data_IF_289293884103
#
_entry.id   IF_289293884103
#
_cell.length_a   1.000
_cell.length_b   1.000
_cell.length_c   1.000
_cell.angle_alpha   90.00
_cell.angle_beta   90.00
_cell.angle_gamma   90.00
#
_symmetry.space_group_name_H-M   'P 1'
#
loop_
_entity.id
_entity.type
_entity.pdbx_description
1 polymer ?
#
# COMPACT_ATOMS: atom_id res chain seq x y z
N UNK A 1 -5.67 -4.34 13.10
CA UNK A 1 -4.83 -4.39 11.83
C UNK A 1 -3.22 -4.99 12.75
N UNK A 2 -2.64 -5.90 13.04
CA UNK A 2 -1.39 -5.92 13.86
C UNK A 2 -0.71 -6.87 13.14
N UNK A 3 -0.24 -6.85 11.72
CA UNK A 3 0.67 -7.76 11.01
C UNK A 3 1.94 -7.20 10.61
N UNK A 4 2.17 -6.04 10.75
CA UNK A 4 3.25 -5.36 10.48
C UNK A 4 4.15 -5.27 11.72
N UNK A 5 5.49 -5.97 11.17
CA UNK A 5 6.71 -6.13 11.88
C UNK A 5 7.58 -5.42 11.03
N UNK A 6 7.53 -4.37 11.60
CA UNK A 6 8.35 -3.00 11.08
C UNK A 6 9.45 -2.78 12.54
N UNK A 7 10.41 -2.64 12.33
CA UNK A 7 11.04 -2.05 12.98
C UNK A 7 12.16 -0.68 12.16
N UNK A 8 12.32 0.28 12.84
CA UNK A 8 13.20 1.33 11.77
C UNK A 8 14.14 2.06 13.12
N UNK A 9 15.08 2.56 12.90
CA UNK A 9 16.25 3.36 13.53
C UNK A 9 17.04 4.12 12.86
N UNK A 10 17.16 5.58 12.60
CA UNK A 10 17.75 6.08 11.91
C UNK A 10 18.07 5.83 10.52
N UNK A 11 16.94 6.31 9.32
CA UNK A 11 16.43 6.12 8.39
C UNK A 11 16.93 4.38 8.08
N UNK A 12 17.09 3.46 8.57
CA UNK A 12 17.55 1.90 8.90
C UNK A 12 15.93 1.25 9.01
N UNK A 13 15.58 0.41 8.04
CA UNK A 13 14.04 0.00 8.51
C UNK A 13 14.30 -1.44 8.00
N UNK A 14 13.48 -2.16 8.55
CA UNK A 14 12.97 -3.41 8.17
C UNK A 14 11.57 -3.58 8.15
N UNK A 15 10.54 -3.87 7.26
CA UNK A 15 9.49 -4.25 6.80
C UNK A 15 9.06 -5.67 6.24
N UNK A 16 8.54 -6.00 7.30
CA UNK A 16 7.67 -7.99 6.35
C UNK A 16 6.00 -7.36 6.82
N UNK A 17 5.99 -7.17 5.07
CA UNK A 17 4.33 -7.36 5.14
C UNK A 17 3.74 -8.69 4.91
N UNK A 18 3.02 -9.33 6.12
CA UNK A 18 1.90 -10.62 6.37
C UNK A 18 0.55 -10.37 5.72
N UNK A 19 -0.01 -11.04 4.91
CA UNK A 19 0.43 -11.94 4.29
C UNK A 19 1.09 -11.79 2.63
N UNK A 20 1.58 -10.90 2.70
CA UNK A 20 1.66 -10.27 0.99
C UNK A 20 3.14 -10.72 0.86
N UNK A 21 3.76 -11.48 1.56
CA UNK A 21 5.22 -12.21 1.04
C UNK A 21 6.11 -11.57 0.69
N UNK A 22 6.34 -9.70 1.05
CA UNK A 22 6.33 -8.42 0.95
C UNK A 22 7.90 -8.25 2.08
N UNK A 23 9.20 -8.60 1.58
CA UNK A 23 10.11 -8.02 2.67
C UNK A 23 10.98 -7.29 2.16
N UNK A 24 11.54 -6.08 3.38
CA UNK A 24 11.99 -4.60 2.67
C UNK A 24 13.05 -4.20 3.78
N UNK A 25 14.06 -3.73 3.21
CA UNK A 25 15.39 -3.18 4.04
C UNK A 25 15.16 -1.88 3.48
N UNK A 26 15.40 -0.78 4.45
CA UNK A 26 15.14 0.53 3.81
C UNK A 26 16.58 0.69 4.57
N UNK A 27 17.82 1.64 3.93
CA UNK A 27 18.46 2.76 4.36
C UNK A 27 19.04 3.55 3.93
N UNK A 28 19.72 4.55 4.73
CA UNK A 28 20.10 6.11 4.11
C UNK A 28 19.88 6.35 2.58
N UNK A 29 20.76 5.24 1.70
CA UNK A 29 21.06 5.07 0.00
C UNK A 29 20.33 4.66 -0.42
N UNK A 30 18.69 4.04 -0.18
CA UNK A 30 17.93 3.43 -0.82
C UNK A 30 16.92 2.31 0.13
N UNK A 31 16.44 1.73 -0.67
CA UNK A 31 15.93 0.37 -0.13
C UNK A 31 16.30 -0.52 -1.19
N UNK A 32 16.67 -1.91 -0.56
CA UNK A 32 16.40 -3.00 -0.93
C UNK A 32 14.59 -4.44 -0.89
N UNK A 33 14.16 -4.87 -1.51
CA UNK A 33 13.43 -5.12 -0.97
C UNK A 33 12.96 -6.66 -2.31
N UNK A 34 12.37 -7.64 -1.70
CA UNK A 34 11.62 -8.79 -2.35
C UNK A 34 10.48 -9.06 -2.17
N UNK A 35 9.66 -8.98 -3.33
CA UNK A 35 8.27 -10.25 -2.61
C UNK A 35 7.88 -10.59 -4.40
N UNK A 36 6.95 -11.24 -4.10
CA UNK A 36 6.53 -12.65 -5.21
C UNK A 36 4.47 -12.24 -5.38
N UNK A 37 4.55 -11.31 -5.50
CA UNK A 37 2.95 -10.61 -5.76
C UNK A 37 2.41 -10.60 -6.80
N UNK A 38 3.61 -10.36 -8.04
CA UNK A 38 3.28 -10.02 -9.31
C UNK A 38 4.28 -10.91 -10.06
N UNK A 39 3.83 -11.73 -11.77
CA UNK A 39 4.90 -12.29 -12.34
C UNK A 39 5.22 -11.08 -13.41
N UNK A 40 6.84 -11.05 -12.54
CA UNK A 40 7.34 -9.91 -13.48
C UNK A 40 8.46 -11.05 -14.58
N UNK A 41 8.25 -10.49 -16.08
CA UNK A 41 8.99 -11.23 -16.70
C UNK A 41 10.08 -11.36 -17.42
N UNK A 42 10.60 -9.24 -17.40
CA UNK A 42 11.46 -8.30 -17.64
C UNK A 42 12.06 -7.26 -16.39
N UNK A 43 13.47 -7.31 -16.13
CA UNK A 43 13.69 -6.40 -15.75
C UNK A 43 12.79 -4.54 -16.09
N UNK A 44 12.83 -4.00 -14.96
CA UNK A 44 12.35 -2.70 -15.17
C UNK A 44 12.98 -1.52 -14.43
N UNK A 45 13.22 -0.68 -14.99
CA UNK A 45 13.53 0.74 -14.42
C UNK A 45 12.57 1.86 -14.18
N UNK A 46 11.79 2.25 -13.52
CA UNK A 46 10.95 2.98 -13.21
C UNK A 46 11.28 4.85 -12.25
N UNK A 47 10.83 5.50 -12.57
CA UNK A 47 10.70 6.60 -11.15
C UNK A 47 9.33 6.36 -10.31
N UNK A 48 9.81 6.46 -9.16
CA UNK A 48 8.91 6.35 -7.96
C UNK A 48 7.94 7.90 -7.97
N UNK A 49 7.20 8.31 -7.25
CA UNK A 49 6.77 9.23 -7.04
C UNK A 49 7.32 10.18 -6.39
N UNK A 50 8.37 10.05 -5.51
CA UNK A 50 9.58 10.84 -4.81
C UNK A 50 10.54 11.16 -5.26
N UNK A 51 10.43 10.95 -7.15
CA UNK A 51 11.71 10.94 -7.66
C UNK A 51 13.21 9.95 -7.51
N UNK A 52 12.23 8.73 -6.69
CA UNK A 52 13.55 7.91 -6.87
C UNK A 52 13.18 6.84 -8.41
N UNK A 53 14.75 6.41 -8.28
CA UNK A 53 15.00 5.17 -9.24
C UNK A 53 14.37 4.04 -8.64
N UNK A 54 13.36 2.94 -9.17
CA UNK A 54 13.58 1.78 -8.58
C UNK A 54 13.38 0.69 -10.25
N UNK A 55 14.53 0.06 -9.91
CA UNK A 55 14.64 -1.18 -10.27
C UNK A 55 14.30 -2.41 -10.17
N UNK A 56 13.30 -2.92 -10.54
CA UNK A 56 12.88 -4.39 -10.41
C UNK A 56 13.54 -5.32 -11.10
N UNK A 57 14.19 -6.46 -10.49
CA UNK A 57 14.98 -7.50 -11.28
C UNK A 57 13.91 -8.91 -11.01
N UNK A 58 13.39 -9.66 -12.25
CA UNK A 58 13.17 -10.78 -11.58
C UNK A 58 13.80 -11.79 -11.39
N UNK A 59 14.00 -12.34 -10.58
CA UNK A 59 15.00 -13.27 -9.99
C UNK A 59 14.85 -15.22 -10.01
N UNK A 60 12.97 -15.02 -10.50
CA UNK A 60 12.34 -16.36 -11.03
C UNK A 60 10.93 -15.51 -11.59
N UNK A 61 10.25 -16.95 -11.89
CA UNK A 61 8.75 -16.13 -12.52
C UNK A 61 8.03 -15.35 -11.29
N UNK A 62 7.94 -15.87 -10.10
CA UNK A 62 7.22 -15.73 -9.12
C UNK A 62 7.43 -14.13 -8.43
N UNK A 63 9.15 -14.53 -8.07
CA UNK A 63 9.72 -13.64 -7.40
C UNK A 63 11.01 -12.43 -8.03
N UNK A 64 10.83 -11.02 -7.41
CA UNK A 64 11.51 -10.14 -7.85
C UNK A 64 12.40 -9.73 -6.64
N UNK A 65 13.42 -8.72 -7.16
CA UNK A 65 14.44 -7.89 -6.39
C UNK A 65 13.98 -6.75 -6.33
N UNK A 66 13.71 -5.38 -5.64
CA UNK A 66 13.70 -4.11 -5.82
C UNK A 66 14.77 -3.59 -5.19
N UNK A 67 15.40 -2.56 -6.14
CA UNK A 67 16.43 -1.45 -6.15
C UNK A 67 15.58 -0.38 -5.49
N UNK A 68 15.51 0.37 -4.86
CA UNK A 68 14.93 1.77 -4.73
C UNK A 68 16.34 2.93 -4.34
N UNK A 69 16.72 3.68 -5.18
CA UNK A 69 17.17 4.99 -4.45
C UNK A 69 16.64 6.08 -3.65
N UNK A 70 17.38 6.71 -2.75
CA UNK A 70 16.65 7.64 -2.05
C UNK A 70 15.20 8.33 -2.73
N UNK A 71 14.40 8.60 -2.26
CA UNK A 71 13.89 9.66 -2.67
C UNK A 71 13.43 10.77 -1.95
N UNK A 72 13.00 12.12 -2.95
CA UNK A 72 13.21 13.86 -2.34
C UNK A 72 11.96 13.45 -1.20
N UNK A 73 11.97 14.87 -0.25
CA UNK A 73 10.95 15.21 0.20
C UNK A 73 9.98 16.08 -0.51
N UNK A 74 8.89 15.99 0.01
CA UNK A 74 7.63 17.15 -0.74
C UNK A 74 8.57 17.89 -1.08
N UNK A 75 9.00 19.37 -0.19
CA UNK A 75 9.19 20.47 -0.83
C UNK A 75 10.23 20.43 -1.50
N UNK A 76 11.27 19.42 -1.97
CA UNK A 76 12.68 19.66 -2.48
C UNK A 76 11.28 19.18 -4.22
N UNK A 77 10.25 18.46 -3.66
CA UNK A 77 9.87 17.83 -5.42
C UNK A 77 8.61 19.07 -5.93
N UNK A 78 8.40 19.89 -4.91
CA UNK A 78 7.19 21.34 -5.32
C UNK A 78 8.12 22.08 -5.34
N UNK A 79 9.28 22.59 -5.43
CA UNK A 79 10.35 23.95 -5.04
C UNK A 79 9.45 24.86 -4.19
N UNK A 80 9.02 24.19 -2.71
CA UNK A 80 8.44 24.60 -2.37
C UNK A 80 9.05 25.96 -1.09
N UNK A 81 8.26 26.61 -0.64
CA UNK A 81 9.43 27.73 0.60
C UNK A 81 9.94 27.08 1.86
N UNK A 82 10.78 26.95 2.35
CA UNK A 82 11.45 26.29 3.28
C UNK A 82 11.09 26.74 5.03
N UNK A 83 9.80 27.88 4.76
CA UNK A 83 8.59 27.90 6.22
C UNK A 83 7.48 26.43 5.96
N UNK A 84 7.12 26.37 4.90
CA UNK A 84 6.62 24.97 4.83
C UNK A 84 7.52 23.24 5.52
N UNK A 85 8.62 23.29 5.75
CA UNK A 85 9.47 22.34 6.16
C UNK A 85 9.24 21.19 7.03
N UNK A 86 7.91 21.86 7.72
CA UNK A 86 7.61 21.19 8.57
C UNK A 86 6.09 20.15 8.27
N UNK A 87 5.97 20.53 6.95
CA UNK A 87 4.80 19.53 5.70
C UNK A 87 5.38 18.87 5.17
N UNK A 88 6.70 18.51 5.36
CA UNK A 88 7.66 16.90 4.53
C UNK A 88 7.09 16.05 4.38
N UNK A 89 6.39 15.23 5.81
CA UNK A 89 5.59 14.26 6.28
C UNK A 89 4.27 13.84 5.55
N UNK A 90 4.22 15.37 4.59
CA UNK A 90 2.51 14.96 3.64
C UNK A 90 2.68 13.95 2.63
N UNK A 91 4.08 13.48 2.30
CA UNK A 91 4.16 12.50 1.07
C UNK A 91 4.03 11.42 1.94
N UNK A 92 4.54 11.07 3.13
CA UNK A 92 4.31 9.78 3.87
C UNK A 92 3.34 9.63 5.00
N UNK A 93 2.78 10.71 4.85
CA UNK A 93 1.38 10.65 6.18
C UNK A 93 -0.34 9.94 5.34
N UNK A 94 0.17 11.33 4.61
CA UNK A 94 -1.29 12.12 4.16
C UNK A 94 -1.78 10.92 3.20
N UNK A 95 -1.20 10.03 2.20
CA UNK A 95 -1.90 8.84 1.38
C UNK A 95 -2.31 7.93 2.60
N UNK A 96 -1.56 7.35 3.39
CA UNK A 96 -1.85 6.52 4.51
C UNK A 96 -3.01 6.83 5.02
N UNK A 97 -3.11 8.15 5.21
CA UNK A 97 -4.17 8.78 6.31
C UNK A 97 -5.37 9.36 5.90
N UNK A 98 -5.51 9.27 4.89
CA UNK A 98 -6.20 10.56 4.02
C UNK A 98 -7.40 10.33 4.28
N UNK A 99 -8.14 9.17 4.44
CA UNK A 99 -9.22 8.72 4.68
C UNK A 99 -9.69 9.14 5.87
N UNK A 100 -9.05 8.81 6.72
CA UNK A 100 -9.46 9.23 8.47
C UNK A 100 -9.34 10.64 8.39
N UNK A 101 -8.20 11.64 8.18
CA UNK A 101 -8.54 12.85 7.87
C UNK A 101 -9.61 13.45 7.26
N UNK A 102 -10.22 13.10 6.28
CA UNK A 102 -11.60 13.16 5.45
C UNK A 102 -12.26 12.91 6.10
N UNK A 103 -12.54 11.79 6.70
CA UNK A 103 -13.67 11.40 7.78
C UNK A 103 -13.61 12.19 8.60
N UNK A 104 -12.91 12.44 9.67
CA UNK A 104 -12.76 13.11 10.66
C UNK A 104 -13.25 14.96 10.46
N UNK A 105 -12.39 15.14 9.52
CA UNK A 105 -13.34 16.38 8.65
C UNK A 105 -14.60 16.35 8.03
N UNK A 106 -15.67 15.64 7.55
CA UNK A 106 -16.55 15.56 7.58
C UNK A 106 -17.39 15.39 9.09
N UNK A 107 -17.16 14.36 9.78
CA UNK A 107 -17.72 14.15 11.15
C UNK A 107 -17.46 15.49 11.60
N UNK A 108 -16.59 16.09 11.75
CA UNK A 108 -16.56 17.60 12.14
C UNK A 108 -17.64 18.59 11.73
N UNK A 109 -17.76 18.54 10.46
CA UNK A 109 -18.81 19.42 9.82
C UNK A 109 -19.95 19.24 9.64
N UNK A 110 -20.29 18.01 10.08
CA UNK A 110 -21.95 17.69 10.33
C UNK A 110 -22.47 18.10 11.59
N UNK A 111 -21.04 17.12 13.02
CA UNK A 111 -21.49 17.77 14.51
C UNK A 111 -20.94 18.94 15.23
N UNK A 112 -20.70 19.74 14.63
CA UNK A 112 -19.55 20.65 15.76
C UNK A 112 -19.33 21.81 14.82
N UNK A 113 -19.38 22.29 13.52
CA UNK A 113 -19.19 23.51 12.50
C UNK A 113 -20.47 23.96 13.26
N UNK A 114 -19.69 25.63 13.23
CA UNK A 114 -21.09 26.87 13.34
C UNK A 114 -21.70 26.71 12.31
N UNK A 115 -21.64 26.49 10.85
CA UNK A 115 -22.16 26.24 9.92
C UNK A 115 -23.05 24.84 10.01
N UNK A 116 -24.46 24.90 9.76
CA UNK A 116 -25.30 24.03 9.80
C UNK A 116 -24.66 23.54 8.24
N UNK A 117 -24.61 22.42 8.07
CA UNK A 117 -24.64 21.52 7.08
C UNK A 117 -25.76 19.92 6.88
N UNK A 118 -26.61 20.40 7.54
CA UNK A 118 -27.71 19.15 7.79
C UNK A 118 -28.38 18.52 6.39
N UNK A 119 -28.51 19.81 5.81
CA UNK A 119 -28.84 19.27 4.08
C UNK A 119 -27.86 18.84 3.08
N UNK A 120 -26.52 18.65 3.55
CA UNK A 120 -25.32 17.66 3.04
C UNK A 120 -25.23 16.34 3.70
N UNK A 121 -26.07 16.07 4.82
CA UNK A 121 -25.65 14.53 5.61
C UNK A 121 -25.75 14.39 5.19
N UNK A 122 -26.88 13.83 4.06
CA UNK A 122 -26.67 12.39 3.34
C UNK A 122 -25.86 12.19 2.40
N UNK A 123 -24.70 12.82 1.98
CA UNK A 123 -23.98 13.20 1.02
C UNK A 123 -22.68 12.82 1.85
N UNK A 124 -22.30 13.70 3.13
CA UNK A 124 -21.23 13.35 3.93
C UNK A 124 -20.95 12.02 4.51
N UNK A 125 -21.98 11.48 4.25
CA UNK A 125 -22.43 9.82 5.26
C UNK A 125 -21.58 9.00 4.45
N UNK A 126 -22.62 8.99 3.54
CA UNK A 126 -22.15 8.51 1.90
C UNK A 126 -21.06 8.30 1.74
N UNK A 127 -19.56 9.99 1.54
CA UNK A 127 -18.51 9.52 1.37
C UNK A 127 -17.70 9.33 2.60
N UNK A 128 -18.11 9.43 3.85
CA UNK A 128 -17.41 8.95 5.10
C UNK A 128 -17.87 7.27 5.30
N UNK A 129 -18.86 6.49 4.49
CA UNK A 129 -19.21 5.12 4.19
C UNK A 129 -18.03 4.26 3.35
N UNK A 130 -18.09 5.06 2.33
CA UNK A 130 -16.71 4.78 1.38
C UNK A 130 -15.66 4.70 1.59
N UNK A 131 -15.49 5.85 2.03
CA UNK A 131 -13.51 6.05 2.74
C UNK A 131 -12.85 5.29 3.77
N UNK A 132 -14.49 4.49 4.63
CA UNK A 132 -14.31 3.56 5.23
C UNK A 132 -14.46 2.24 5.09
N UNK A 133 -14.53 1.76 3.63
CA UNK A 133 -14.53 0.57 3.04
C UNK A 133 -14.02 -0.47 3.89
N UNK A 134 -13.75 -1.79 4.11
CA UNK A 134 -12.77 -2.71 4.46
C UNK A 134 -12.02 -3.25 3.42
N UNK A 135 -10.92 -2.89 3.89
CA UNK A 135 -9.97 -3.79 2.42
C UNK A 135 -10.59 -5.23 2.46
N UNK A 136 -10.69 -6.04 0.97
CA UNK A 136 -11.17 -7.01 1.18
C UNK A 136 -9.64 -8.40 1.76
N UNK A 137 -10.79 -9.41 1.90
CA UNK A 137 -9.65 -10.22 2.91
C UNK A 137 -9.15 -11.25 2.25
N UNK A 138 -8.67 -12.30 2.40
CA UNK A 138 -9.09 -13.93 1.49
C UNK A 138 -9.95 -14.83 2.45
N UNK A 139 -11.22 -15.22 1.94
CA UNK A 139 -11.60 -16.51 2.35
C UNK A 139 -11.02 -17.50 3.25
N UNK A 140 -11.99 -18.15 3.50
CA UNK A 140 -11.27 -19.37 4.77
C UNK A 140 -10.78 -20.03 3.80
N UNK A 141 -11.65 -20.18 2.75
CA UNK A 141 -11.24 -21.62 1.84
C UNK A 141 -9.60 -20.99 1.31
N UNK A 142 -9.15 -19.88 0.87
CA UNK A 142 -8.63 -19.06 -0.05
C UNK A 142 -6.80 -19.18 0.94
N UNK A 143 -7.53 -19.04 2.33
CA UNK A 143 -6.31 -18.98 3.07
C UNK A 143 -5.68 -20.18 3.52
N UNK A 144 -6.59 -21.29 3.45
CA UNK A 144 -6.39 -23.03 3.25
C UNK A 144 -5.63 -22.81 2.31
N UNK A 145 -5.82 -22.43 1.03
CA UNK A 145 -4.98 -23.18 -0.31
C UNK A 145 -3.76 -22.34 0.15
N UNK A 146 -3.76 -20.80 0.53
CA UNK A 146 -2.38 -20.06 0.50
C UNK A 146 -1.40 -20.59 1.83
N UNK A 147 -2.38 -20.96 2.68
CA UNK A 147 -1.51 -21.31 4.25
C UNK A 147 -2.21 -22.98 4.74
N UNK A 148 -1.85 -23.86 3.99
CA UNK A 148 -2.55 -25.51 4.57
C UNK A 148 -1.98 -25.68 5.57
N UNK A 149 -2.61 -26.40 7.07
CA UNK A 149 -2.14 -26.64 8.22
C UNK A 149 -1.14 -28.04 7.98
N UNK A 150 -0.52 -27.56 8.81
CA UNK A 150 0.82 -28.65 9.19
C UNK A 150 1.76 -27.98 7.61
N UNK A 151 1.27 -27.10 6.74
CA UNK A 151 2.68 -26.73 6.05
C UNK A 151 4.03 -25.76 7.04
N UNK A 152 5.10 -25.94 6.89
CA UNK A 152 6.39 -25.10 7.69
C UNK A 152 7.05 -24.21 6.04
N UNK A 153 7.71 -23.16 6.18
CA UNK A 153 8.56 -22.00 5.36
C UNK A 153 9.06 -23.24 4.34
N UNK A 154 10.24 -24.25 4.82
CA UNK A 154 10.83 -24.69 4.02
C UNK A 154 10.00 -25.95 3.02
N UNK A 155 8.73 -26.23 3.16
CA UNK A 155 8.14 -27.05 2.05
C UNK A 155 7.41 -25.76 1.33
N UNK A 156 7.21 -24.57 1.26
CA UNK A 156 7.56 -23.52 0.24
C UNK A 156 8.36 -23.64 -1.03
N UNK A 157 9.94 -24.21 -1.04
CA UNK A 157 10.95 -24.17 -1.55
C UNK A 157 10.96 -25.67 -2.10
N UNK A 158 11.72 -25.64 -3.34
CA UNK A 158 12.42 -27.35 -3.92
C UNK A 158 13.76 -26.67 -4.17
N UNK A 159 14.84 -27.62 -4.06
CA UNK A 159 16.13 -27.59 -4.70
C UNK A 159 16.15 -28.03 -6.37
N UNK A 160 16.40 -26.98 -7.10
CA UNK A 160 16.71 -27.64 -8.12
C UNK A 160 17.81 -28.23 -8.99
N UNK A 161 17.97 -29.45 -9.89
CA UNK A 161 19.43 -30.45 -9.80
C UNK A 161 20.43 -29.27 -10.18
N UNK A 162 20.92 -28.07 -10.14
CA UNK A 162 21.78 -26.97 -10.45
C UNK A 162 21.89 -26.33 -8.79
N UNK A 163 20.93 -26.83 -7.73
CA UNK A 163 21.58 -26.48 -6.05
C UNK A 163 20.50 -24.96 -6.52
N UNK A 164 20.48 -24.58 -7.17
CA UNK A 164 19.18 -23.15 -7.11
C UNK A 164 17.95 -23.63 -6.05
N UNK A 165 17.60 -22.90 -5.34
CA UNK A 165 16.63 -22.88 -4.15
C UNK A 165 15.20 -21.96 -5.44
N UNK A 166 14.19 -22.62 -5.46
CA UNK A 166 13.03 -21.72 -6.32
C UNK A 166 11.57 -22.32 -5.34
N UNK A 167 10.46 -21.91 -5.15
CA UNK A 167 9.66 -21.52 -4.50
C UNK A 167 8.29 -22.21 -5.56
N UNK A 168 7.87 -23.21 -4.59
CA UNK A 168 7.15 -23.74 -5.09
C UNK A 168 5.46 -23.38 -5.44
N UNK A 169 5.22 -22.62 -6.61
CA UNK A 169 3.64 -21.73 -7.01
C UNK A 169 3.05 -22.99 -7.64
N UNK A 170 1.70 -23.45 -6.78
CA UNK A 170 1.03 -24.49 -7.42
C UNK A 170 -0.21 -23.44 -8.30
N UNK A 171 -0.64 -23.97 -9.75
CA UNK A 171 -1.57 -23.34 -10.40
C UNK A 171 -2.44 -22.55 -9.15
N UNK A 172 -3.38 -23.40 -8.38
CA UNK A 172 -4.03 -22.67 -7.65
C UNK A 172 -3.78 -21.41 -6.48
N UNK A 173 -3.12 -21.17 -6.55
CA UNK A 173 -2.38 -20.24 -4.95
C UNK A 173 -2.04 -19.09 -6.63
N UNK A 174 -1.48 -19.63 -7.29
CA UNK A 174 -1.96 -18.51 -8.39
C UNK A 174 -3.11 -18.15 -8.95
N UNK A 175 -4.28 -18.41 -8.72
CA UNK A 175 -5.56 -18.14 -9.04
C UNK A 175 -6.46 -17.52 -8.09
N UNK A 176 -5.91 -17.92 -6.97
CA UNK A 176 -5.95 -17.13 -5.57
C UNK A 176 -5.58 -16.10 -5.59
N UNK A 177 -4.37 -15.85 -5.82
CA UNK A 177 -3.73 -14.70 -5.85
C UNK A 177 -4.09 -13.55 -6.91
N UNK A 178 -4.90 -14.06 -7.74
CA UNK A 178 -5.54 -13.87 -9.09
C UNK A 178 -6.44 -12.88 -8.73
N UNK A 179 -7.64 -13.66 -8.07
CA UNK A 179 -8.85 -13.44 -7.73
C UNK A 179 -8.76 -12.26 -6.44
N UNK A 180 -7.60 -12.41 -5.36
CA UNK A 180 -8.01 -11.40 -4.62
C UNK A 180 -7.27 -10.27 -5.23
N UNK A 181 -6.77 -10.14 -5.93
CA UNK A 181 -6.53 -8.95 -7.27
C UNK A 181 -7.22 -8.24 -7.46
N UNK A 182 -7.96 -8.84 -8.66
CA UNK A 182 -9.13 -8.09 -8.91
C UNK A 182 -10.11 -7.58 -7.91
N UNK A 183 -10.49 -8.46 -6.81
CA UNK A 183 -11.30 -7.43 -5.68
C UNK A 183 -10.51 -6.50 -4.91
N UNK A 184 -9.16 -6.51 -4.51
CA UNK A 184 -8.39 -5.31 -4.30
C UNK A 184 -8.55 -4.25 -5.29
N UNK A 185 -7.98 -4.31 -6.88
CA UNK A 185 -8.45 -3.47 -7.35
C UNK A 185 -9.66 -2.80 -7.47
N UNK A 186 -10.48 -3.54 -7.53
CA UNK A 186 -12.45 -2.83 -7.29
C UNK A 186 -12.59 -2.07 -5.99
N UNK A 187 -11.68 -2.62 -4.58
CA UNK A 187 -12.30 -1.65 -3.69
C UNK A 187 -11.40 -0.36 -3.68
N UNK A 188 -9.93 -0.66 -4.53
CA UNK A 188 -9.26 0.61 -4.24
C UNK A 188 -10.10 1.76 -5.34
N UNK A 189 -10.44 1.24 -6.58
CA UNK A 189 -11.18 2.19 -7.72
C UNK A 189 -12.23 3.01 -6.88
N UNK A 190 -13.02 2.05 -6.06
CA UNK A 190 -14.56 3.07 -5.35
C UNK A 190 -13.55 3.61 -4.19
N UNK A 191 -12.91 3.43 -3.06
CA UNK A 191 -11.92 4.19 -2.63
C UNK A 191 -11.14 5.60 -3.52
N UNK A 192 -10.28 5.61 -4.43
CA UNK A 192 -10.02 6.45 -5.01
C UNK A 192 -11.41 7.43 -5.55
N UNK A 193 -12.37 6.66 -5.74
CA UNK A 193 -13.52 7.99 -6.36
C UNK A 193 -14.07 8.30 -5.07
N UNK A 194 -14.07 7.68 -3.77
CA UNK A 194 -14.52 8.73 -3.06
C UNK A 194 -13.51 9.22 -2.35
N UNK A 195 -12.22 9.00 -2.55
CA UNK A 195 -11.00 10.43 -2.16
C UNK A 195 -11.43 11.46 -3.19
N UNK A 196 -11.85 11.43 -4.30
CA UNK A 196 -12.17 12.49 -5.20
C UNK A 196 -13.22 13.83 -5.08
N UNK A 197 -14.52 12.91 -4.32
CA UNK A 197 -15.74 13.02 -4.46
C UNK A 197 -15.25 14.09 -3.05
N UNK A 198 -14.68 13.64 -2.04
CA UNK A 198 -13.93 14.45 -0.84
C UNK A 198 -13.12 16.13 -1.24
N UNK A 199 -12.61 15.64 -2.52
CA UNK A 199 -11.78 16.51 -3.26
C UNK A 199 -12.50 17.71 -3.21
N UNK A 200 -13.41 17.44 -4.31
CA UNK A 200 -14.48 18.44 -4.91
C UNK A 200 -15.52 19.04 -3.86
N UNK A 201 -15.97 18.84 -2.47
CA UNK A 201 -16.45 19.62 -1.42
C UNK A 201 -15.30 19.75 -0.54
N UNK A 202 -13.87 19.89 -0.49
CA UNK A 202 -13.13 20.65 0.58
C UNK A 202 -13.14 22.19 0.58
N UNK A 203 -13.80 22.65 -0.29
CA UNK A 203 -13.98 24.33 -0.83
C UNK A 203 -14.82 24.64 0.77
N UNK A 204 -16.48 23.91 -0.36
CA UNK A 204 -17.44 24.09 1.33
C UNK A 204 -17.42 24.12 2.42
N UNK A 205 -16.18 23.05 2.73
CA UNK A 205 -15.80 22.93 4.31
C UNK A 205 -15.31 23.96 4.70
N UNK A 206 -14.44 24.82 4.22
CA UNK A 206 -13.23 25.83 4.94
C UNK A 206 -13.41 26.94 4.06
N UNK A 207 -14.38 27.46 3.17
CA UNK A 207 -14.65 28.71 2.30
C UNK A 207 -15.93 29.37 2.53
#
# INVERSE_FOLDING_TARGET
MKNRIGWSWRSWGFHAYRPRGWYRVSTPIGSLGIDHHRPVTKSWISRGRCKEWDLRIPVTKDWQIHLSTPGKDYLTLVEGPDYLRNLNWILDEFDSSFNDLATASLRYHLEYSVCDNEDQRERYEDIIARLNEPCPKYTEEEEVILHPPGRERGDDFELRGDGAVIFKSSPERRDVYAAYRQREEEWLARVDQARHDFVDIMRHLWS
#
